data_IF_618205171779
#
_entry.id   IF_618205171779
#
_cell.length_a   1.000
_cell.length_b   1.000
_cell.length_c   1.000
_cell.angle_alpha   90.00
_cell.angle_beta   90.00
_cell.angle_gamma   90.00
#
_symmetry.space_group_name_H-M   'P 1'
#
loop_
_entity.id
_entity.type
_entity.pdbx_description
1 polymer ?
#
# COMPACT_ATOMS: atom_id res chain seq x y z
N UNK A 1 -65.48 -26.44 -34.89
CA UNK A 1 -65.32 -25.27 -34.19
C UNK A 1 -64.05 -25.31 -33.74
N UNK A 2 -62.55 -25.00 -34.08
CA UNK A 2 -61.11 -24.86 -33.41
C UNK A 2 -60.98 -23.67 -33.31
N UNK A 3 -60.77 -23.35 -31.94
CA UNK A 3 -59.93 -21.99 -31.08
C UNK A 3 -58.30 -22.21 -31.44
N UNK A 4 -58.29 -21.55 -32.15
CA UNK A 4 -56.46 -21.32 -32.28
C UNK A 4 -55.90 -20.67 -30.81
N UNK A 5 -55.49 -21.11 -30.04
CA UNK A 5 -54.62 -20.12 -29.12
C UNK A 5 -53.29 -19.70 -29.68
N UNK A 6 -53.37 -18.59 -29.54
CA UNK A 6 -51.80 -17.58 -30.30
C UNK A 6 -50.94 -17.53 -29.15
N UNK A 7 -49.63 -18.42 -28.96
CA UNK A 7 -49.03 -17.84 -27.45
C UNK A 7 -47.87 -16.83 -28.26
N UNK A 8 -47.83 -15.76 -27.43
CA UNK A 8 -46.93 -14.36 -27.58
C UNK A 8 -46.34 -14.67 -26.56
N UNK A 9 -45.05 -15.30 -27.25
CA UNK A 9 -44.11 -15.24 -27.08
C UNK A 9 -42.50 -13.78 -26.38
N UNK A 10 -43.17 -13.61 -25.63
CA UNK A 10 -42.24 -12.02 -24.53
C UNK A 10 -40.28 -12.24 -24.95
N UNK A 11 -39.78 -11.61 -25.50
CA UNK A 11 -38.53 -11.11 -25.41
C UNK A 11 -37.91 -10.75 -24.53
N UNK A 12 -37.56 -10.96 -23.54
CA UNK A 12 -37.06 -10.49 -22.52
C UNK A 12 -35.81 -9.77 -23.17
N UNK A 13 -35.60 -8.64 -23.19
CA UNK A 13 -34.57 -7.83 -23.81
C UNK A 13 -33.38 -7.56 -21.81
N UNK A 14 -32.21 -8.75 -22.08
CA UNK A 14 -31.21 -8.55 -20.89
C UNK A 14 -30.50 -6.70 -21.34
N UNK A 15 -30.48 -5.80 -20.42
CA UNK A 15 -30.26 -4.84 -20.48
C UNK A 15 -28.46 -4.91 -19.92
N UNK A 16 -27.72 -4.36 -20.74
CA UNK A 16 -26.29 -5.05 -20.76
C UNK A 16 -25.89 -3.73 -19.69
N UNK A 17 -25.48 -3.87 -18.79
CA UNK A 17 -24.75 -2.64 -18.07
C UNK A 17 -23.70 -2.48 -18.36
N UNK A 18 -23.23 -1.60 -18.80
CA UNK A 18 -21.44 -1.15 -19.44
C UNK A 18 -20.73 -1.23 -17.69
N UNK A 19 -19.63 -2.28 -17.67
CA UNK A 19 -19.01 -1.96 -16.41
C UNK A 19 -18.03 -1.88 -16.94
N UNK A 20 -17.56 -0.51 -16.41
CA UNK A 20 -16.54 0.42 -16.27
C UNK A 20 -15.25 0.17 -15.65
N UNK A 21 -14.55 0.24 -16.37
CA UNK A 21 -13.17 -0.23 -15.63
C UNK A 21 -12.65 0.77 -14.80
N UNK A 22 -12.33 0.70 -13.43
CA UNK A 22 -12.04 0.81 -12.62
C UNK A 22 -10.48 1.78 -13.06
N UNK A 23 -10.35 3.20 -12.47
CA UNK A 23 -8.91 4.04 -12.62
C UNK A 23 -7.46 3.09 -12.26
N UNK A 24 -6.81 3.02 -13.03
CA UNK A 24 -5.64 2.47 -12.44
C UNK A 24 -4.61 3.77 -11.68
N UNK A 25 -3.95 3.69 -10.66
CA UNK A 25 -3.15 4.44 -10.13
C UNK A 25 -1.80 3.91 -10.15
N UNK A 26 -0.79 5.10 -10.53
CA UNK A 26 0.71 5.15 -11.06
C UNK A 26 1.28 5.82 -10.07
N UNK A 27 2.76 6.12 -10.33
CA UNK A 27 3.49 7.01 -9.47
C UNK A 27 3.19 8.45 -9.65
N UNK A 28 2.47 8.97 -10.43
CA UNK A 28 1.84 10.25 -11.00
C UNK A 28 1.05 10.84 -9.83
N UNK A 29 -0.20 9.46 -9.46
CA UNK A 29 -1.04 9.98 -8.99
C UNK A 29 -1.06 10.16 -7.38
N UNK A 30 0.26 11.08 -6.99
CA UNK A 30 0.59 10.84 -5.89
C UNK A 30 -0.27 11.33 -4.79
N UNK A 31 -1.22 12.52 -5.17
CA UNK A 31 -2.09 13.00 -3.99
C UNK A 31 -3.52 12.17 -3.90
N UNK A 32 -3.65 11.25 -5.23
CA UNK A 32 -4.58 9.98 -4.91
C UNK A 32 -3.65 9.17 -3.45
N UNK A 33 -2.68 8.74 -3.79
CA UNK A 33 -1.87 8.16 -3.06
C UNK A 33 -1.87 8.57 -1.61
N UNK A 34 -1.36 9.46 -1.13
CA UNK A 34 -1.12 10.56 -0.14
C UNK A 34 -3.25 10.74 0.13
N UNK A 35 -4.26 10.46 -0.52
CA UNK A 35 -5.39 10.38 0.38
C UNK A 35 -5.62 9.13 0.96
N UNK A 36 -5.18 8.21 0.24
CA UNK A 36 -5.58 6.62 0.90
C UNK A 36 -4.34 6.70 1.55
N UNK A 37 -3.07 7.25 2.16
CA UNK A 37 -2.56 6.77 3.38
C UNK A 37 -3.50 7.78 4.41
N UNK A 38 -4.02 8.97 4.02
CA UNK A 38 -4.73 9.70 5.59
C UNK A 38 -6.10 9.07 5.60
N UNK A 39 -6.33 7.75 4.75
CA UNK A 39 -7.46 6.93 5.27
C UNK A 39 -6.90 6.02 6.73
N UNK A 40 -5.63 6.49 6.99
CA UNK A 40 -5.06 5.41 7.82
C UNK A 40 -4.45 5.98 9.10
N UNK A 41 -4.35 7.38 8.91
CA UNK A 41 -4.06 8.65 9.83
C UNK A 41 -3.55 9.63 9.46
N UNK A 42 -2.69 10.50 10.37
CA UNK A 42 -2.07 11.63 9.75
C UNK A 42 -1.34 11.63 8.58
N UNK A 43 -1.20 12.15 7.54
CA UNK A 43 0.04 11.99 6.41
C UNK A 43 0.01 13.64 5.28
N UNK A 44 1.67 13.08 5.19
CA UNK A 44 1.34 14.87 4.43
C UNK A 44 2.38 14.37 3.57
N UNK A 45 2.59 14.99 2.04
CA UNK A 45 3.22 15.15 1.09
C UNK A 45 4.63 15.82 1.29
N UNK A 46 5.45 15.07 1.31
CA UNK A 46 6.69 15.90 1.31
C UNK A 46 7.88 15.59 -0.16
N UNK A 47 9.09 15.85 0.32
CA UNK A 47 9.93 15.89 -1.30
C UNK A 47 11.53 15.12 -0.11
N UNK A 48 11.90 14.23 -1.03
CA UNK A 48 13.19 13.73 -0.51
C UNK A 48 14.51 14.51 -0.28
N UNK A 49 15.56 14.38 -0.21
CA UNK A 49 16.95 15.30 -1.04
C UNK A 49 17.35 15.58 -2.12
N UNK A 50 16.75 14.53 -3.28
CA UNK A 50 16.74 14.05 -4.48
C UNK A 50 15.90 14.98 -5.36
N UNK A 51 14.74 15.27 -4.43
CA UNK A 51 13.64 15.50 -5.43
C UNK A 51 12.55 15.29 -5.78
N UNK A 52 12.33 13.87 -5.04
CA UNK A 52 11.53 12.80 -5.67
C UNK A 52 9.95 12.84 -4.29
N UNK A 53 9.22 12.52 -4.60
CA UNK A 53 8.10 12.79 -3.68
C UNK A 53 8.16 11.60 -2.89
N UNK A 54 7.64 11.99 -1.50
CA UNK A 54 7.72 11.08 -0.12
C UNK A 54 6.82 11.62 1.12
N UNK A 55 6.20 10.30 1.30
CA UNK A 55 5.39 11.22 2.46
C UNK A 55 5.40 10.48 3.63
N UNK A 56 5.78 11.20 4.41
CA UNK A 56 5.27 11.03 5.78
C UNK A 56 3.80 10.82 6.13
N UNK A 57 3.92 9.52 7.22
CA UNK A 57 2.54 9.53 8.01
C UNK A 57 2.89 8.79 9.39
N UNK A 58 1.62 8.92 10.18
CA UNK A 58 1.37 8.33 11.53
C UNK A 58 0.56 7.39 11.65
N UNK A 59 0.91 6.13 11.73
CA UNK A 59 -0.14 5.31 12.20
C UNK A 59 0.07 5.01 13.83
N UNK A 60 -1.06 4.98 14.81
CA UNK A 60 -1.09 4.93 16.22
C UNK A 60 0.49 5.91 16.62
N UNK A 61 1.04 5.51 17.54
CA UNK A 61 2.11 6.19 17.87
C UNK A 61 3.44 6.54 17.00
N UNK A 62 3.07 5.14 15.98
CA UNK A 62 4.52 4.72 14.77
C UNK A 62 4.31 6.47 13.78
N UNK A 63 5.64 6.76 13.93
CA UNK A 63 6.12 7.40 12.28
C UNK A 63 6.24 6.55 11.16
N UNK A 64 5.88 6.54 9.66
CA UNK A 64 6.42 6.47 9.11
C UNK A 64 6.47 6.60 7.93
N UNK A 65 7.74 6.35 6.70
CA UNK A 65 7.72 6.80 5.92
C UNK A 65 7.09 6.12 4.15
N UNK A 66 6.44 6.55 3.23
CA UNK A 66 6.80 6.14 1.55
C UNK A 66 7.23 7.16 0.91
N UNK A 67 8.39 6.13 0.28
CA UNK A 67 9.13 6.85 -0.66
C UNK A 67 8.34 6.65 -1.67
N UNK A 68 8.37 7.53 -3.03
CA UNK A 68 8.22 7.36 -4.50
C UNK A 68 9.79 7.06 -4.85
N UNK A 69 9.47 5.48 -5.50
CA UNK A 69 11.09 4.92 -5.45
C UNK A 69 11.45 5.11 -7.72
N UNK A 70 12.27 4.64 -7.75
CA UNK A 70 12.82 4.56 -9.10
C UNK A 70 12.07 6.05 -9.91
N UNK A 71 12.00 7.35 -9.71
CA UNK A 71 11.52 7.89 -10.64
C UNK A 71 12.36 8.80 -11.03
N UNK A 72 12.13 9.11 -12.65
CA UNK A 72 12.13 9.80 -13.76
C UNK A 72 11.88 11.27 -13.78
N UNK A 73 12.72 12.47 -13.31
CA UNK A 73 12.68 14.01 -13.19
C UNK A 73 11.85 14.55 -11.82
N UNK A 74 11.61 13.64 -10.96
CA UNK A 74 10.67 13.86 -9.80
C UNK A 74 9.34 13.30 -9.95
N UNK A 75 9.34 12.29 -10.87
CA UNK A 75 7.72 12.10 -11.02
C UNK A 75 8.17 10.55 -11.88
N UNK A 76 6.62 10.38 -12.42
CA UNK A 76 6.96 8.71 -12.97
C UNK A 76 7.62 7.16 -11.85
N UNK A 77 7.43 7.44 -10.86
CA UNK A 77 7.79 6.95 -10.00
C UNK A 77 7.20 5.35 -10.50
N UNK A 78 8.21 4.17 -10.12
CA UNK A 78 7.85 2.95 -10.69
C UNK A 78 7.34 2.01 -9.11
N UNK A 79 7.91 2.49 -8.04
CA UNK A 79 7.49 1.89 -6.69
C UNK A 79 7.11 2.62 -5.82
N UNK A 80 6.10 2.17 -4.55
CA UNK A 80 6.58 3.11 -3.52
C UNK A 80 7.45 1.59 -2.38
N UNK A 81 8.51 2.49 -1.60
CA UNK A 81 8.41 1.87 -0.42
C UNK A 81 8.60 2.42 1.32
N UNK A 82 7.26 1.65 1.67
CA UNK A 82 7.39 1.82 2.89
C UNK A 82 8.22 1.64 3.73
N UNK A 83 8.06 2.73 5.06
CA UNK A 83 9.83 2.15 5.59
C UNK A 83 9.79 3.27 7.05
N UNK A 84 9.57 1.82 8.33
CA UNK A 84 9.63 2.37 9.72
C UNK A 84 11.16 2.07 10.08
N UNK A 85 11.46 3.05 10.73
CA UNK A 85 12.93 2.79 11.75
C UNK A 85 12.43 2.81 13.22
N UNK A 86 13.51 2.31 14.03
CA UNK A 86 12.75 2.15 15.31
C UNK A 86 14.15 2.69 16.71
N UNK A 87 14.32 4.16 16.64
CA UNK A 87 15.81 4.29 17.61
C UNK A 87 15.84 3.51 19.00
N UNK A 88 16.94 3.73 19.76
CA UNK A 88 16.91 3.42 20.79
C UNK A 88 16.01 2.00 21.40
N UNK A 89 15.87 1.08 20.34
CA UNK A 89 15.15 -0.30 19.83
C UNK A 89 16.36 -1.50 19.79
N UNK A 90 17.51 -1.76 20.58
CA UNK A 90 18.42 -2.26 19.72
C UNK A 90 17.98 -4.09 19.71
N UNK A 91 17.70 -4.46 18.35
CA UNK A 91 18.15 -6.13 18.08
C UNK A 91 18.84 -6.52 17.47
N UNK A 92 18.96 -8.53 17.58
CA UNK A 92 20.10 -8.54 17.22
C UNK A 92 19.78 -9.22 15.36
N UNK A 93 20.19 -9.70 15.38
CA UNK A 93 20.38 -10.02 13.87
C UNK A 93 19.53 -11.52 13.38
N UNK A 94 19.55 -12.46 15.24
CA UNK A 94 18.90 -13.47 14.69
C UNK A 94 17.17 -13.14 15.06
N UNK A 95 16.53 -12.11 15.83
CA UNK A 95 15.17 -11.50 15.65
C UNK A 95 14.71 -10.93 14.68
N UNK A 96 15.84 -10.09 13.48
CA UNK A 96 15.61 -9.73 12.03
C UNK A 96 15.39 -11.03 11.65
N UNK A 97 16.19 -12.13 11.18
CA UNK A 97 15.53 -13.34 10.21
C UNK A 97 14.61 -14.04 11.21
N UNK A 98 14.48 -13.86 12.36
CA UNK A 98 13.47 -14.90 12.88
C UNK A 98 12.29 -14.37 12.33
N UNK A 99 11.90 -12.87 12.47
CA UNK A 99 11.14 -11.73 11.78
C UNK A 99 10.72 -12.49 10.21
N UNK A 100 11.85 -12.16 9.51
CA UNK A 100 11.94 -12.68 7.84
C UNK A 100 11.46 -14.09 7.50
N UNK A 101 11.85 -15.02 8.28
CA UNK A 101 11.24 -16.48 8.30
C UNK A 101 9.60 -16.65 8.77
N UNK A 102 9.25 -16.09 9.55
CA UNK A 102 8.20 -16.44 10.30
C UNK A 102 6.82 -15.29 9.80
N UNK A 103 7.07 -14.50 8.87
CA UNK A 103 6.36 -13.03 8.66
C UNK A 103 6.25 -13.27 7.10
N UNK A 104 5.02 -12.93 6.73
CA UNK A 104 5.25 -12.80 5.00
C UNK A 104 5.59 -11.48 4.14
N UNK A 105 5.22 -10.54 4.77
CA UNK A 105 5.13 -9.00 5.06
C UNK A 105 6.08 -8.14 5.65
N UNK A 106 7.35 -7.35 5.07
CA UNK A 106 7.81 -6.55 5.61
C UNK A 106 9.16 -7.21 6.02
N UNK A 107 10.48 -6.81 5.23
CA UNK A 107 11.21 -7.08 5.66
C UNK A 107 12.32 -6.32 6.81
N UNK A 108 12.81 -7.05 7.28
CA UNK A 108 12.98 -6.30 8.36
C UNK A 108 14.71 -6.63 8.58
N UNK A 109 15.50 -5.55 9.40
CA UNK A 109 16.86 -5.13 9.20
C UNK A 109 16.80 -4.34 10.21
N UNK A 110 18.10 -4.63 10.57
CA UNK A 110 19.07 -3.42 11.82
C UNK A 110 20.15 -2.61 10.79
N UNK A 111 20.22 -1.31 11.11
CA UNK A 111 20.97 -0.26 10.17
C UNK A 111 22.30 -0.26 11.09
N UNK A 112 23.17 0.90 10.56
CA UNK A 112 24.50 0.75 11.24
C UNK A 112 24.52 0.99 12.51
N UNK A 113 23.61 1.66 13.06
CA UNK A 113 23.40 1.78 14.64
C UNK A 113 22.98 0.55 15.39
N UNK A 114 22.85 -0.71 14.63
CA UNK A 114 22.15 -1.79 14.59
C UNK A 114 20.37 -1.41 15.63
N UNK A 115 19.94 -0.38 14.99
CA UNK A 115 18.32 0.44 15.18
C UNK A 115 17.73 -0.52 14.15
N UNK A 116 16.12 -1.15 14.85
CA UNK A 116 15.69 -2.19 13.54
C UNK A 116 14.68 -1.31 12.63
N UNK A 117 14.61 -1.49 12.04
CA UNK A 117 14.01 -0.95 10.60
C UNK A 117 13.15 -2.09 9.96
N UNK A 118 12.27 -1.99 9.51
CA UNK A 118 11.53 -2.52 8.98
C UNK A 118 10.44 -1.94 7.40
N UNK A 119 10.94 -2.56 6.09
CA UNK A 119 10.32 -2.39 4.71
C UNK A 119 9.13 -2.97 4.40
N UNK A 120 8.63 -2.36 3.23
CA UNK A 120 7.43 -2.82 2.44
C UNK A 120 7.23 -2.83 1.06
N UNK A 121 7.33 -3.08 0.23
CA UNK A 121 7.76 -2.48 -1.35
C UNK A 121 5.97 -3.09 -1.82
N UNK A 122 5.73 -1.71 -3.03
CA UNK A 122 5.01 -2.18 -3.76
C UNK A 122 4.72 -1.46 -5.05
N UNK A 123 4.72 -2.40 -6.47
CA UNK A 123 5.44 -2.08 -7.66
C UNK A 123 4.34 -1.28 -8.00
N UNK A 124 4.22 -0.01 -9.10
CA UNK A 124 3.61 0.56 -9.55
C UNK A 124 3.54 0.83 -11.38
N UNK A 125 4.78 0.12 -11.52
CA UNK A 125 5.49 0.34 -13.04
C UNK A 125 4.26 0.13 -14.22
N UNK A 126 3.39 -0.90 -13.67
CA UNK A 126 2.24 -0.72 -14.69
C UNK A 126 0.85 -0.30 -14.43
N UNK A 127 0.58 0.21 -13.10
CA UNK A 127 -0.52 0.84 -12.09
C UNK A 127 -1.26 -0.18 -11.53
N UNK A 128 -1.65 -0.05 -10.50
CA UNK A 128 -2.47 -1.35 -9.56
C UNK A 128 -4.09 -0.26 -9.37
N UNK A 129 -4.73 -1.13 -9.40
CA UNK A 129 -6.40 -0.30 -8.73
C UNK A 129 -6.41 0.80 -7.32
N UNK A 130 -6.87 1.67 -7.27
CA UNK A 130 -6.93 1.77 -5.61
C UNK A 130 -7.39 0.74 -5.13
N UNK A 131 -8.72 0.12 -4.59
CA UNK A 131 -8.40 -1.27 -4.10
C UNK A 131 -6.98 -1.84 -3.55
N UNK A 132 -6.36 -2.09 -4.53
CA UNK A 132 -5.17 -2.67 -4.31
C UNK A 132 -4.41 -2.03 -3.35
N UNK A 133 -3.91 -1.07 -4.21
CA UNK A 133 -3.52 0.02 -2.54
C UNK A 133 -3.59 0.42 -1.80
N UNK A 134 -4.88 0.46 -1.69
CA UNK A 134 -5.65 0.61 -0.22
C UNK A 134 -5.42 -0.77 0.44
N UNK A 135 -5.27 -1.86 -0.10
CA UNK A 135 -5.25 -3.46 0.81
C UNK A 135 -3.65 -3.24 1.23
N UNK A 136 -2.57 -2.73 0.23
CA UNK A 136 -1.03 -2.45 0.71
C UNK A 136 -1.22 -1.55 1.85
N UNK A 137 -1.45 -0.80 1.94
CA UNK A 137 -1.37 0.35 3.32
C UNK A 137 -2.33 -0.66 4.60
N UNK A 138 -3.10 -1.53 4.28
CA UNK A 138 -3.75 -2.12 5.21
C UNK A 138 -2.75 -3.07 5.60
N UNK A 139 -2.62 -3.78 4.61
CA UNK A 139 -1.36 -4.74 5.38
C UNK A 139 -0.13 -4.15 5.87
N UNK A 140 0.23 -2.82 5.64
CA UNK A 140 1.26 -2.23 6.16
C UNK A 140 0.51 -1.88 7.83
N UNK A 141 -0.13 -1.04 8.07
CA UNK A 141 -0.66 -0.90 8.96
C UNK A 141 -0.63 -2.05 10.10
N UNK A 142 -1.12 -3.36 9.56
CA UNK A 142 -0.75 -4.28 10.10
C UNK A 142 0.40 -5.21 10.34
N UNK A 143 1.44 -4.92 9.78
CA UNK A 143 2.67 -5.19 9.97
C UNK A 143 3.84 -4.30 10.89
N UNK A 144 3.15 -2.93 10.91
CA UNK A 144 3.51 -2.25 11.90
C UNK A 144 3.09 -2.45 13.50
N UNK A 145 1.76 -2.82 13.80
CA UNK A 145 1.43 -3.20 14.72
C UNK A 145 2.10 -4.39 15.20
N UNK A 146 2.29 -5.58 14.31
CA UNK A 146 2.79 -6.64 14.71
C UNK A 146 4.34 -6.55 15.17
N UNK A 147 5.01 -5.28 14.25
CA UNK A 147 6.42 -5.71 14.66
C UNK A 147 7.13 -5.04 15.71
N UNK A 148 6.34 -3.76 15.97
CA UNK A 148 6.17 -2.74 17.28
C UNK A 148 5.74 -3.71 18.58
N UNK A 149 5.18 -4.52 18.02
CA UNK A 149 5.37 -5.77 19.43
C UNK A 149 5.94 -6.93 19.70
N UNK A 150 6.46 -7.24 18.50
CA UNK A 150 7.63 -8.02 18.05
C UNK A 150 9.07 -7.60 18.88
N UNK A 151 9.16 -6.25 18.46
CA UNK A 151 10.17 -5.57 19.04
C UNK A 151 10.38 -5.31 20.00
N UNK A 152 9.23 -5.05 21.00
CA UNK A 152 8.84 -4.24 22.27
C UNK A 152 8.79 -2.85 22.05
N UNK A 153 8.42 -2.42 21.10
CA UNK A 153 8.44 -0.98 21.16
C UNK A 153 7.24 -0.22 21.86
N UNK A 154 7.22 0.79 22.50
CA UNK A 154 6.16 0.89 23.24
C UNK A 154 6.29 2.56 23.11
#
# INVERSE_FOLDING_TARGET
MFKYLAAAAGITMATMVPVQAQPILTGNDVEEIVSIARGYGAARLERQSNGDPKITARFESVTYQVFFMNCTANANCEDLNFYAGFLDSPQSVEAMNAWNRDRRFGKAYLDDALDPAIEFDVNLEHGVTRENLNAAFEVWTLVLDQYTSFIGYK
#
